data_IF_668323435818
#
_entry.id   IF_668323435818
#
_cell.length_a   1.000
_cell.length_b   1.000
_cell.length_c   1.000
_cell.angle_alpha   90.00
_cell.angle_beta   90.00
_cell.angle_gamma   90.00
#
_symmetry.space_group_name_H-M   'P 1'
#
loop_
_entity.id
_entity.type
_entity.pdbx_description
1 polymer ?
#
# COMPACT_ATOMS: atom_id res chain seq x y z
N UNK A 1 4.36 -6.33 -3.47
CA UNK A 1 5.43 -5.71 -2.57
C UNK A 1 6.01 -4.39 -3.29
N UNK A 2 5.91 -4.11 -4.61
CA UNK A 2 6.24 -3.07 -5.50
C UNK A 2 5.42 -1.94 -5.56
N UNK A 3 4.32 -1.94 -5.05
CA UNK A 3 2.95 -1.02 -5.10
C UNK A 3 2.79 -0.37 -3.91
N UNK A 4 4.04 -1.23 -2.50
CA UNK A 4 4.08 -0.69 -1.57
C UNK A 4 5.43 -0.01 -1.04
N UNK A 5 6.30 0.04 -2.09
CA UNK A 5 7.45 -0.02 -2.65
C UNK A 5 8.28 -1.07 -0.95
N UNK A 6 8.02 -1.71 -0.92
CA UNK A 6 8.57 -2.44 0.33
C UNK A 6 9.05 -3.55 -0.17
N UNK A 7 10.08 -4.38 0.80
CA UNK A 7 10.64 -5.79 0.66
C UNK A 7 10.04 -6.80 0.90
N UNK A 8 9.79 -7.94 0.25
CA UNK A 8 9.59 -9.43 0.54
C UNK A 8 9.47 -9.48 2.13
N UNK A 9 10.41 -9.11 2.61
CA UNK A 9 11.02 -9.56 3.52
C UNK A 9 10.09 -8.24 4.84
N UNK A 10 9.50 -7.31 4.48
CA UNK A 10 8.96 -5.78 5.21
C UNK A 10 8.48 -6.82 6.39
N UNK A 11 8.33 -5.91 7.55
CA UNK A 11 7.17 -6.38 8.30
C UNK A 11 6.28 -5.35 8.40
N UNK A 12 4.83 -6.01 9.33
CA UNK A 12 3.44 -4.72 9.86
C UNK A 12 3.91 -3.60 9.97
N UNK A 13 5.08 -3.56 10.70
CA UNK A 13 5.08 -2.05 10.86
C UNK A 13 5.87 -1.03 9.71
N UNK A 14 6.85 -1.85 8.90
CA UNK A 14 6.68 -1.29 7.83
C UNK A 14 6.42 -0.86 6.83
N UNK A 15 5.15 -2.62 6.83
CA UNK A 15 3.98 -2.33 5.79
C UNK A 15 2.91 -0.74 6.36
N UNK A 16 2.34 -0.80 7.67
CA UNK A 16 1.92 0.30 8.20
C UNK A 16 2.45 1.95 7.63
N UNK A 17 3.74 2.04 7.10
CA UNK A 17 4.44 3.29 7.33
C UNK A 17 4.33 3.07 5.70
N UNK A 18 4.50 2.54 5.17
CA UNK A 18 4.46 2.50 3.96
C UNK A 18 3.31 2.74 3.59
N UNK A 19 2.17 2.07 3.64
CA UNK A 19 0.88 2.34 3.43
C UNK A 19 0.62 3.74 3.99
N UNK A 20 0.67 4.36 4.93
CA UNK A 20 0.87 5.93 5.18
C UNK A 20 1.22 6.84 4.34
N UNK A 21 2.63 6.42 4.20
CA UNK A 21 3.39 7.14 3.41
C UNK A 21 2.58 7.55 1.63
N UNK A 22 2.44 6.48 0.71
CA UNK A 22 1.27 6.24 -0.24
C UNK A 22 0.02 6.84 -0.03
N UNK A 23 -0.84 6.82 1.07
CA UNK A 23 -1.81 6.98 0.66
C UNK A 23 -2.11 8.94 1.14
N UNK A 24 -0.72 9.04 1.79
CA UNK A 24 -0.40 10.89 1.87
C UNK A 24 -0.40 11.11 0.27
N UNK A 25 0.32 10.62 -0.38
CA UNK A 25 1.07 10.84 -1.67
C UNK A 25 0.22 10.83 -2.90
N UNK A 26 -0.91 9.62 -2.19
CA UNK A 26 -2.26 9.48 -3.09
C UNK A 26 -3.61 10.17 -2.67
N UNK A 27 -3.47 10.97 -1.78
CA UNK A 27 -4.12 11.85 -1.18
C UNK A 27 -5.36 12.96 -2.37
N UNK A 28 -6.17 12.74 -2.40
CA UNK A 28 -6.88 13.66 -3.47
C UNK A 28 -6.82 15.12 -3.00
N UNK A 29 -6.01 15.27 -1.62
CA UNK A 29 -6.21 16.71 -0.94
C UNK A 29 -4.91 17.34 -1.41
N UNK A 30 -4.15 16.26 -1.21
CA UNK A 30 -2.68 16.87 -1.25
C UNK A 30 -1.53 16.11 -2.70
N UNK A 31 -2.61 15.31 -3.60
CA UNK A 31 -1.70 14.73 -4.74
C UNK A 31 -1.93 15.46 -5.64
N UNK A 32 -0.65 16.03 -6.81
CA UNK A 32 -1.13 16.71 -7.68
C UNK A 32 -1.46 15.66 -9.31
N UNK A 33 -1.78 13.75 -8.82
CA UNK A 33 -2.28 13.41 -9.88
C UNK A 33 -3.76 13.42 -9.99
N UNK A 34 -4.10 12.87 -11.55
CA UNK A 34 -5.67 13.01 -11.23
C UNK A 34 -6.33 12.30 -10.60
N UNK A 35 -7.39 12.55 -10.15
CA UNK A 35 -8.24 11.40 -8.80
C UNK A 35 -8.66 10.51 -9.25
N UNK A 36 -8.67 9.99 -10.40
CA UNK A 36 -9.18 8.86 -11.19
C UNK A 36 -7.43 8.14 -10.51
N UNK A 37 -6.12 8.10 -11.05
CA UNK A 37 -5.17 7.82 -10.90
C UNK A 37 -5.09 7.60 -9.56
N UNK A 38 -5.13 8.79 -8.70
CA UNK A 38 -5.01 8.77 -6.83
C UNK A 38 -6.27 7.74 -7.10
N UNK A 39 -7.08 7.80 -6.86
CA UNK A 39 -8.33 6.21 -6.05
C UNK A 39 -7.58 5.06 -6.70
N UNK A 40 -7.27 5.09 -7.99
CA UNK A 40 -6.83 3.64 -8.44
C UNK A 40 -5.48 3.27 -7.65
N UNK A 41 -4.66 4.04 -7.92
CA UNK A 41 -3.38 3.71 -6.09
C UNK A 41 -3.65 3.49 -5.28
N UNK A 42 -4.74 4.35 -5.05
CA UNK A 42 -5.00 4.00 -3.49
C UNK A 42 -5.47 2.88 -3.12
N UNK A 43 -6.21 2.43 -3.79
CA UNK A 43 -7.18 1.16 -3.87
C UNK A 43 -5.82 -0.34 -3.91
N UNK A 44 -4.89 0.48 -4.72
CA UNK A 44 -4.10 -0.92 -5.17
C UNK A 44 -3.26 -1.11 -3.83
N UNK A 45 -2.98 0.10 -2.94
CA UNK A 45 -2.28 0.55 -2.12
C UNK A 45 -2.85 -0.66 -0.82
N UNK A 46 -4.07 -0.30 -1.09
CA UNK A 46 -4.45 -0.49 0.58
C UNK A 46 -4.85 -1.94 0.50
N UNK A 47 -5.47 -2.63 -1.04
CA UNK A 47 -5.07 -3.68 -1.13
C UNK A 47 -3.95 -4.89 -0.42
N UNK A 48 -2.91 -4.71 -1.00
CA UNK A 48 -1.70 -4.76 -1.07
C UNK A 48 -1.45 -4.76 0.51
N UNK A 49 -1.58 -4.14 1.46
CA UNK A 49 -1.29 -3.75 2.70
C UNK A 49 -2.60 -4.84 3.23
N UNK A 50 -3.91 -5.00 2.82
CA UNK A 50 -4.99 -5.77 3.67
C UNK A 50 -3.96 -7.43 3.33
N UNK A 51 -3.64 -7.64 2.57
CA UNK A 51 -2.74 -8.82 1.74
C UNK A 51 -1.87 -8.97 2.60
N UNK A 52 -0.44 -8.50 2.78
CA UNK A 52 0.55 -8.54 3.58
C UNK A 52 0.10 -8.32 4.86
N UNK A 53 -0.54 -7.32 5.62
CA UNK A 53 -0.49 -7.25 7.30
C UNK A 53 -1.22 -8.44 7.38
N UNK A 54 -1.70 -9.16 6.72
CA UNK A 54 -2.43 -10.73 7.39
C UNK A 54 -1.23 -11.47 6.95
N UNK A 55 -0.54 -12.35 8.22
CA UNK A 55 0.16 -13.00 8.28
C UNK A 55 -0.32 -14.60 7.69
N UNK A 56 -1.52 -15.09 7.58
CA UNK A 56 -2.05 -16.01 6.59
C UNK A 56 -2.10 -15.80 5.59
N UNK A 57 -2.98 -14.81 5.18
CA UNK A 57 -2.96 -14.27 3.44
C UNK A 57 -1.54 -14.29 2.80
N UNK A 58 -0.53 -13.66 3.72
CA UNK A 58 0.92 -13.48 3.28
C UNK A 58 1.60 -14.68 3.17
N UNK A 59 1.51 -15.47 4.01
CA UNK A 59 1.63 -17.09 3.87
C UNK A 59 1.52 -17.77 2.54
N UNK A 60 -0.12 -17.43 1.98
CA UNK A 60 -0.39 -17.81 0.82
C UNK A 60 -0.76 -17.87 -0.57
N UNK A 61 0.37 -15.92 0.04
CA UNK A 61 0.55 -15.16 -1.31
C UNK A 61 2.25 -15.64 -1.67
N UNK A 62 2.84 -15.68 -1.10
CA UNK A 62 4.69 -15.84 -0.70
C UNK A 62 4.98 -17.55 -1.32
#
# INVERSE_FOLDING_TARGET
YDILGVRPSATEAELRKAYRREALLWHPDKSTAPAEVASERFKRVSHAFHVLSDAQLRAAYD
#
